data_IF_577977800846
#
_entry.id   IF_577977800846
#
_cell.length_a   1.000
_cell.length_b   1.000
_cell.length_c   1.000
_cell.angle_alpha   90.00
_cell.angle_beta   90.00
_cell.angle_gamma   90.00
#
_symmetry.space_group_name_H-M   'P 1'
#
loop_
_entity.id
_entity.type
_entity.pdbx_description
1 polymer ?
#
# COMPACT_ATOMS: atom_id res chain seq x y z
N UNK A 1 39.71 -24.67 2.57
CA UNK A 1 40.24 -25.54 3.58
C UNK A 1 39.55 -26.37 4.48
N UNK A 2 38.17 -25.66 4.74
CA UNK A 2 37.50 -26.41 5.09
C UNK A 2 36.44 -27.55 4.73
N UNK A 3 35.80 -26.86 3.39
CA UNK A 3 35.33 -27.96 2.00
C UNK A 3 36.88 -29.19 2.03
N UNK A 4 37.30 -29.03 2.13
CA UNK A 4 38.71 -30.23 1.79
C UNK A 4 38.93 -31.11 2.95
N UNK A 5 39.07 -30.58 4.41
CA UNK A 5 38.63 -31.43 5.07
C UNK A 5 37.70 -32.07 5.49
N UNK A 6 36.57 -31.73 5.17
CA UNK A 6 35.23 -32.37 5.14
C UNK A 6 34.94 -33.46 3.67
N UNK A 7 35.58 -33.24 2.93
CA UNK A 7 35.36 -33.74 2.21
C UNK A 7 36.37 -35.20 2.17
N UNK A 8 37.58 -34.78 2.45
CA UNK A 8 38.24 -36.10 3.47
C UNK A 8 37.74 -36.75 3.93
N UNK A 9 37.31 -36.18 4.85
CA UNK A 9 36.89 -36.86 6.79
C UNK A 9 35.12 -37.86 6.29
N UNK A 10 34.69 -37.14 5.72
CA UNK A 10 33.18 -38.01 4.85
C UNK A 10 33.88 -38.97 3.98
N UNK A 11 35.01 -38.93 3.12
CA UNK A 11 35.51 -39.97 2.35
C UNK A 11 36.32 -41.01 2.67
N UNK A 12 36.93 -40.99 4.46
CA UNK A 12 37.20 -42.03 5.27
C UNK A 12 36.36 -42.68 5.91
N UNK A 13 35.24 -41.84 6.23
CA UNK A 13 34.19 -42.60 7.21
C UNK A 13 33.01 -43.57 5.96
N UNK A 14 33.12 -43.23 5.04
CA UNK A 14 32.18 -43.86 4.06
C UNK A 14 32.72 -44.96 3.41
N UNK A 15 34.13 -45.16 2.96
CA UNK A 15 34.94 -45.98 3.08
C UNK A 15 35.16 -47.19 4.57
N UNK A 16 34.79 -46.82 5.35
CA UNK A 16 34.92 -47.51 6.66
C UNK A 16 33.75 -48.49 7.01
N UNK A 17 32.36 -47.39 6.84
CA UNK A 17 30.82 -48.16 6.52
C UNK A 17 31.06 -49.01 5.62
N UNK A 18 31.38 -48.96 4.30
CA UNK A 18 31.54 -49.54 3.09
C UNK A 18 32.23 -50.85 3.11
N UNK A 19 33.32 -50.71 3.75
CA UNK A 19 34.34 -51.78 4.10
C UNK A 19 34.07 -53.44 5.11
N UNK A 20 32.97 -52.39 6.31
CA UNK A 20 32.01 -53.05 7.23
C UNK A 20 31.31 -53.69 6.58
N UNK A 21 30.03 -53.26 5.76
CA UNK A 21 28.66 -53.91 5.43
C UNK A 21 29.60 -54.91 4.32
N UNK A 22 30.39 -54.36 3.27
CA UNK A 22 31.02 -55.67 2.47
C UNK A 22 31.28 -56.86 2.74
N UNK A 23 32.40 -56.87 4.36
CA UNK A 23 32.79 -57.63 5.01
C UNK A 23 31.39 -58.49 5.63
N UNK A 24 30.32 -57.87 6.04
CA UNK A 24 28.61 -58.94 6.64
C UNK A 24 28.57 -59.52 5.21
N UNK A 25 28.50 -58.66 4.13
CA UNK A 25 27.98 -59.39 3.19
C UNK A 25 28.65 -60.43 2.39
N UNK A 26 30.06 -60.75 2.69
CA UNK A 26 30.69 -61.91 2.37
C UNK A 26 31.07 -62.37 2.88
N UNK A 27 30.69 -62.62 4.77
CA UNK A 27 30.57 -63.18 5.45
C UNK A 27 29.31 -64.16 5.69
N UNK A 28 27.78 -63.65 5.45
CA UNK A 28 26.96 -63.81 4.74
C UNK A 28 26.72 -64.63 3.43
N UNK A 29 27.29 -64.73 2.42
CA UNK A 29 27.34 -65.43 1.24
C UNK A 29 28.04 -66.77 1.61
N UNK A 30 29.24 -66.75 2.23
CA UNK A 30 30.02 -67.47 3.01
C UNK A 30 29.50 -68.44 3.92
N UNK A 31 28.96 -68.09 4.68
CA UNK A 31 27.90 -68.79 5.80
C UNK A 31 26.56 -69.80 5.05
N UNK A 32 26.27 -68.82 3.94
CA UNK A 32 25.15 -69.67 3.58
C UNK A 32 25.30 -70.86 2.57
N UNK A 33 26.81 -70.40 2.07
CA UNK A 33 27.25 -71.50 0.69
C UNK A 33 28.28 -72.77 1.55
N UNK A 34 28.60 -72.61 2.69
CA UNK A 34 29.26 -73.89 3.23
C UNK A 34 27.75 -74.75 4.09
N UNK A 35 26.46 -74.07 4.48
CA UNK A 35 25.23 -74.84 4.57
C UNK A 35 24.98 -75.61 3.36
N UNK A 36 25.80 -76.30 2.55
CA UNK A 36 25.55 -77.34 1.65
C UNK A 36 24.02 -77.27 0.81
N UNK A 37 23.03 -76.54 1.21
CA UNK A 37 21.56 -76.41 1.33
C UNK A 37 21.38 -75.41 0.34
N UNK A 38 22.31 -74.24 0.17
CA UNK A 38 22.33 -72.92 -0.80
C UNK A 38 22.74 -73.22 -2.14
N UNK A 39 21.91 -73.16 -3.22
CA UNK A 39 22.10 -72.32 -4.53
C UNK A 39 23.16 -71.39 -4.42
N UNK A 40 24.03 -71.02 -4.95
CA UNK A 40 25.16 -70.23 -5.18
C UNK A 40 24.52 -68.84 -5.26
N UNK A 41 23.59 -68.87 -6.34
CA UNK A 41 22.76 -68.13 -6.89
C UNK A 41 21.99 -67.31 -5.66
N UNK A 42 21.46 -67.53 -4.51
CA UNK A 42 20.69 -67.60 -3.05
C UNK A 42 21.21 -66.89 -2.27
N UNK A 43 22.59 -67.36 -1.62
CA UNK A 43 23.76 -66.59 -1.30
C UNK A 43 24.14 -65.55 -1.33
N UNK A 44 24.54 -65.28 -3.42
CA UNK A 44 24.80 -63.87 -3.66
C UNK A 44 23.72 -62.64 -3.17
N UNK A 45 22.40 -63.27 -3.54
CA UNK A 45 21.30 -62.44 -3.79
C UNK A 45 21.09 -62.02 -1.99
N UNK A 46 21.38 -62.77 -0.82
CA UNK A 46 21.22 -62.68 0.40
C UNK A 46 22.20 -61.17 0.82
N UNK A 47 23.56 -61.40 0.16
CA UNK A 47 24.76 -60.29 0.30
C UNK A 47 24.29 -58.78 -0.29
N UNK A 48 23.89 -58.90 -1.62
CA UNK A 48 23.42 -58.56 -2.35
C UNK A 48 22.41 -57.18 -1.67
N UNK A 49 21.30 -57.86 -0.68
CA UNK A 49 20.09 -57.72 -0.14
C UNK A 49 21.03 -56.50 0.79
N UNK A 50 21.93 -57.09 1.97
CA UNK A 50 22.45 -56.41 2.81
C UNK A 50 23.00 -55.21 2.34
N UNK A 51 23.89 -55.24 1.13
CA UNK A 51 23.93 -54.15 0.56
C UNK A 51 23.31 -53.42 -0.04
N UNK A 52 22.38 -53.56 -0.62
CA UNK A 52 20.85 -52.65 -0.37
C UNK A 52 20.67 -51.86 0.59
N UNK A 53 20.21 -52.50 1.91
CA UNK A 53 20.04 -52.03 3.12
C UNK A 53 21.04 -50.17 3.43
N UNK A 54 22.34 -50.21 2.65
CA UNK A 54 23.28 -49.38 2.20
C UNK A 54 22.90 -47.98 1.83
N UNK A 55 21.85 -48.92 0.69
CA UNK A 55 20.93 -48.04 -0.13
C UNK A 55 20.43 -47.21 0.19
N UNK A 56 19.40 -47.93 1.47
CA UNK A 56 18.46 -47.53 1.61
C UNK A 56 18.19 -46.47 2.53
N UNK A 57 19.36 -46.65 3.23
CA UNK A 57 20.01 -45.40 4.88
C UNK A 57 20.51 -44.57 4.26
N UNK A 58 21.14 -44.54 2.69
CA UNK A 58 21.80 -43.38 1.98
C UNK A 58 20.55 -42.46 1.70
N UNK A 59 19.99 -43.05 1.00
CA UNK A 59 18.90 -42.65 0.42
C UNK A 59 17.66 -41.97 1.44
N UNK A 60 17.21 -42.34 2.58
CA UNK A 60 16.73 -41.71 3.82
C UNK A 60 17.28 -40.26 4.69
N UNK A 61 18.85 -40.73 4.52
CA UNK A 61 19.84 -39.62 4.98
C UNK A 61 19.33 -38.17 4.14
N UNK A 62 19.87 -38.26 2.63
CA UNK A 62 19.36 -37.43 1.48
C UNK A 62 18.27 -37.04 1.87
N UNK A 63 17.37 -37.49 1.54
CA UNK A 63 15.60 -36.96 1.63
C UNK A 63 15.60 -36.59 2.92
N UNK A 64 16.28 -36.82 4.52
CA UNK A 64 15.77 -35.95 5.36
C UNK A 64 16.50 -34.84 5.31
N UNK A 65 17.74 -34.61 4.95
CA UNK A 65 18.39 -33.54 4.57
C UNK A 65 17.80 -32.80 4.09
N UNK A 66 17.32 -32.81 2.66
CA UNK A 66 16.35 -32.01 2.11
C UNK A 66 15.03 -31.78 2.31
N UNK A 67 14.34 -32.66 2.98
CA UNK A 67 12.64 -32.54 3.11
C UNK A 67 12.47 -31.60 3.84
N UNK A 68 13.10 -31.06 4.77
CA UNK A 68 12.81 -29.74 5.60
C UNK A 68 13.20 -28.46 4.70
N UNK A 69 13.63 -28.37 3.75
CA UNK A 69 14.19 -26.98 2.90
C UNK A 69 13.26 -27.31 2.12
N UNK A 70 12.53 -28.14 1.33
CA UNK A 70 11.64 -28.26 0.32
C UNK A 70 10.45 -28.20 1.25
N UNK A 71 10.34 -28.35 2.92
CA UNK A 71 8.75 -28.08 2.83
C UNK A 71 8.93 -26.69 3.18
N UNK A 72 9.86 -25.72 3.74
CA UNK A 72 10.02 -24.31 3.95
C UNK A 72 9.74 -23.75 2.42
N UNK A 73 10.38 -24.38 1.73
CA UNK A 73 10.24 -23.56 -0.16
C UNK A 73 8.69 -23.56 -0.11
N UNK A 74 8.02 -24.65 0.08
CA UNK A 74 6.41 -25.13 -0.15
C UNK A 74 5.70 -23.80 0.91
N UNK A 75 5.82 -24.22 1.82
CA UNK A 75 5.34 -22.66 2.68
C UNK A 75 5.54 -21.62 2.36
N UNK A 76 6.90 -21.40 1.94
CA UNK A 76 7.19 -19.87 1.15
C UNK A 76 6.31 -19.46 0.27
N UNK A 77 6.45 -20.55 -0.94
CA UNK A 77 5.58 -20.23 -2.60
C UNK A 77 4.27 -20.51 -2.06
N UNK A 78 3.25 -20.98 -0.79
CA UNK A 78 1.83 -20.82 -0.95
C UNK A 78 2.08 -19.66 0.02
N UNK A 79 2.51 -19.35 0.70
CA UNK A 79 2.18 -18.16 1.26
C UNK A 79 2.26 -16.38 0.58
N UNK A 80 3.33 -16.77 -0.49
CA UNK A 80 2.91 -16.04 -1.60
C UNK A 80 2.08 -16.29 -2.89
N UNK A 81 1.62 -17.26 -3.06
CA UNK A 81 0.39 -17.55 -3.97
C UNK A 81 -0.97 -16.88 -3.37
N UNK A 82 -1.24 -17.36 -1.81
CA UNK A 82 -2.28 -16.47 -1.27
C UNK A 82 -2.16 -14.66 -1.04
N UNK A 83 -0.89 -14.26 -0.64
CA UNK A 83 -0.37 -12.90 -1.07
C UNK A 83 -0.89 -12.24 -1.89
N UNK A 84 -0.71 -12.69 -3.40
CA UNK A 84 -1.04 -12.50 -4.73
C UNK A 84 -2.75 -12.64 -5.03
N UNK A 85 -2.98 -13.60 -4.35
CA UNK A 85 -4.31 -13.39 -4.93
C UNK A 85 -5.21 -12.22 -3.81
N UNK A 86 -4.68 -12.49 -2.71
CA UNK A 86 -5.19 -11.40 -1.82
C UNK A 86 -4.76 -9.87 -2.66
N UNK A 87 -4.23 -9.57 -3.45
CA UNK A 87 -3.30 -8.14 -4.01
C UNK A 87 -4.61 -7.99 -5.32
N UNK A 88 -4.70 -9.22 -5.72
CA UNK A 88 -5.57 -9.30 -7.14
C UNK A 88 -6.88 -9.14 -6.77
N UNK A 89 -7.18 -9.40 -5.48
CA UNK A 89 -8.63 -9.04 -5.34
C UNK A 89 -8.65 -7.47 -4.56
N UNK A 90 -7.65 -7.41 -4.09
CA UNK A 90 -7.99 -5.71 -3.92
C UNK A 90 -7.52 -4.66 -4.96
N UNK A 91 -7.14 -5.49 -5.60
CA UNK A 91 -7.02 -4.38 -7.21
C UNK A 91 -8.69 -4.51 -7.40
N UNK A 92 -9.17 -5.38 -7.74
CA UNK A 92 -10.26 -5.65 -8.69
C UNK A 92 -11.50 -4.99 -7.25
N UNK A 93 -10.88 -5.03 -6.15
CA UNK A 93 -12.03 -3.90 -5.20
C UNK A 93 -11.90 -2.27 -5.49
N UNK A 94 -10.29 -2.11 -6.08
CA UNK A 94 -10.00 -0.68 -6.11
C UNK A 94 -10.65 -0.49 -7.24
N UNK A 95 -10.93 -1.10 -8.41
CA UNK A 95 -11.80 -0.73 -9.04
C UNK A 95 -13.29 -0.29 -9.40
N UNK A 96 -13.89 -1.58 -8.33
CA UNK A 96 -15.16 -0.97 -8.04
C UNK A 96 -15.42 -0.37 -6.84
N UNK A 97 -14.66 0.23 -5.95
CA UNK A 97 -15.30 1.05 -4.89
C UNK A 97 -15.49 2.22 -5.25
N UNK A 98 -16.64 2.80 -4.62
CA UNK A 98 -17.38 3.87 -4.86
C UNK A 98 -17.26 4.96 -3.57
N UNK A 99 -17.13 6.40 -4.09
CA UNK A 99 -16.26 7.50 -3.78
C UNK A 99 -17.88 8.14 -3.31
N UNK A 100 -18.09 8.68 -2.10
CA UNK A 100 -18.89 10.11 -2.03
C UNK A 100 -17.87 11.04 -2.56
N UNK A 101 -18.90 12.01 -3.63
CA UNK A 101 -18.06 12.84 -3.88
C UNK A 101 -19.06 14.22 -4.11
N UNK A 102 -19.25 15.25 -2.79
CA UNK A 102 -20.32 15.75 -2.67
C UNK A 102 -20.16 16.99 -4.13
N UNK A 103 -21.03 17.17 -5.30
CA UNK A 103 -20.65 17.95 -6.04
C UNK A 103 -21.78 19.23 -5.87
N UNK A 104 -20.85 20.20 -5.65
CA UNK A 104 -21.49 21.70 -4.95
C UNK A 104 -22.47 22.03 -6.04
N UNK A 105 -22.34 21.84 -7.63
CA UNK A 105 -23.20 22.03 -8.67
C UNK A 105 -24.40 20.46 -8.68
N UNK A 106 -24.82 20.14 -7.94
CA UNK A 106 -25.48 18.75 -7.79
C UNK A 106 -25.92 18.33 -6.66
N UNK A 107 -26.94 18.97 -6.16
CA UNK A 107 -27.97 18.26 -4.52
C UNK A 107 -28.36 16.79 -5.11
N UNK A 108 -27.11 15.51 -4.61
CA UNK A 108 -27.64 14.31 -4.44
C UNK A 108 -26.80 13.15 -5.25
N UNK A 109 -25.83 14.03 -5.63
CA UNK A 109 -24.97 12.59 -6.23
C UNK A 109 -24.67 11.94 -5.68
N UNK A 110 -25.16 10.60 -6.22
CA UNK A 110 -24.81 9.27 -5.34
C UNK A 110 -23.29 9.43 -5.35
N UNK A 111 -22.34 7.89 -4.28
CA UNK A 111 -21.30 8.06 -4.29
C UNK A 111 -20.97 7.09 -5.75
N UNK A 112 -19.78 7.65 -6.29
CA UNK A 112 -19.53 7.68 -7.83
C UNK A 112 -17.98 6.36 -7.84
N UNK A 113 -18.17 5.88 -8.87
CA UNK A 113 -16.86 4.64 -9.47
C UNK A 113 -15.83 5.50 -9.89
N UNK A 114 -14.31 5.08 -9.78
CA UNK A 114 -13.49 6.02 -10.04
C UNK A 114 -13.55 5.96 -12.07
N UNK A 115 -14.54 5.02 -12.62
CA UNK A 115 -14.37 5.20 -13.92
C UNK A 115 -15.27 6.74 -14.24
N UNK A 116 -16.70 6.89 -13.64
CA UNK A 116 -17.45 7.87 -13.52
C UNK A 116 -16.85 8.82 -12.98
N UNK A 117 -15.90 9.01 -12.34
CA UNK A 117 -15.27 10.38 -12.01
C UNK A 117 -14.75 10.59 -12.77
N UNK A 118 -13.43 10.05 -13.62
CA UNK A 118 -12.63 10.20 -14.97
C UNK A 118 -13.62 10.57 -15.92
N UNK A 119 -14.82 10.24 -16.40
CA UNK A 119 -15.75 10.72 -17.02
C UNK A 119 -16.05 11.95 -16.92
N UNK A 120 -17.06 12.29 -15.45
CA UNK A 120 -17.06 13.42 -15.36
C UNK A 120 -16.27 14.73 -15.09
N UNK A 121 -14.91 14.41 -14.71
CA UNK A 121 -13.60 14.94 -14.66
C UNK A 121 -13.74 15.49 -16.13
N UNK A 122 -13.62 14.59 -17.15
CA UNK A 122 -13.65 15.13 -18.87
C UNK A 122 -14.69 16.02 -18.67
N UNK A 123 -15.99 15.84 -18.66
CA UNK A 123 -16.87 16.60 -19.24
C UNK A 123 -16.95 17.77 -18.17
N UNK A 124 -16.57 17.76 -17.54
CA UNK A 124 -16.11 19.27 -16.37
C UNK A 124 -15.06 20.37 -17.51
N UNK A 125 -13.84 19.48 -18.25
CA UNK A 125 -12.77 19.87 -18.37
C UNK A 125 -13.23 20.74 -20.21
N UNK A 126 -14.13 19.88 -20.98
CA UNK A 126 -14.93 19.87 -22.11
C UNK A 126 -15.71 21.35 -21.74
N UNK A 127 -16.63 21.51 -20.92
CA UNK A 127 -17.55 22.52 -20.60
C UNK A 127 -16.40 23.50 -20.21
N UNK A 128 -15.36 23.49 -19.58
CA UNK A 128 -14.79 25.10 -19.08
C UNK A 128 -13.84 24.68 -20.15
N UNK A 129 -13.48 24.57 -21.23
CA UNK A 129 -12.77 24.52 -22.14
C UNK A 129 -13.94 25.33 -23.35
N UNK A 130 -15.00 24.89 -23.54
CA UNK A 130 -16.07 25.39 -24.85
C UNK A 130 -16.31 26.35 -24.18
N UNK A 131 -16.79 27.00 -22.79
CA UNK A 131 -17.17 28.01 -22.29
C UNK A 131 -15.81 29.10 -22.75
N UNK A 132 -15.02 28.99 -21.94
CA UNK A 132 -13.53 29.56 -22.38
C UNK A 132 -13.63 29.76 -23.64
N UNK A 133 -13.73 29.34 -24.40
CA UNK A 133 -13.27 29.82 -26.23
C UNK A 133 -14.82 30.77 -26.62
N UNK A 134 -15.74 30.56 -25.92
CA UNK A 134 -17.01 30.99 -26.42
C UNK A 134 -16.52 32.65 -25.22
N UNK A 135 -15.35 32.95 -24.72
CA UNK A 135 -15.02 34.39 -24.32
C UNK A 135 -15.56 34.07 -22.57
N UNK A 136 -15.74 33.16 -21.74
CA UNK A 136 -16.16 32.84 -20.91
C UNK A 136 -14.47 33.02 -19.83
N UNK A 137 -14.61 34.57 -18.79
CA UNK A 137 -13.62 34.25 -18.12
C UNK A 137 -13.43 34.03 -16.83
N UNK A 138 -14.91 33.26 -16.70
CA UNK A 138 -14.99 32.94 -14.82
C UNK A 138 -14.20 31.60 -14.54
N UNK A 139 -13.63 30.64 -15.66
CA UNK A 139 -12.67 29.42 -15.22
C UNK A 139 -10.89 30.39 -15.37
N UNK A 140 -10.81 31.48 -15.62
CA UNK A 140 -9.74 31.73 -15.78
C UNK A 140 -9.38 32.61 -14.38
N UNK A 141 -9.82 32.95 -13.73
CA UNK A 141 -9.87 33.55 -12.21
C UNK A 141 -8.86 32.91 -11.64
N UNK A 142 -7.92 33.34 -10.76
CA UNK A 142 -6.96 32.73 -10.22
C UNK A 142 -6.65 34.12 -9.46
N UNK A 143 -6.88 33.87 -7.58
CA UNK A 143 -6.41 34.60 -7.15
C UNK A 143 -4.45 34.61 -6.95
N UNK A 144 -3.89 35.17 -7.48
CA UNK A 144 -2.58 34.91 -7.30
C UNK A 144 -2.01 34.45 -5.88
N UNK A 145 -1.20 33.76 -5.33
CA UNK A 145 -0.15 33.36 -4.37
C UNK A 145 -0.18 34.51 -3.48
N UNK A 146 0.47 35.92 -4.11
CA UNK A 146 0.42 36.77 -3.04
C UNK A 146 -0.51 37.80 -2.81
N UNK A 147 -1.51 37.87 -3.52
CA UNK A 147 -3.04 38.15 -2.96
C UNK A 147 -3.75 37.62 -1.91
N UNK A 148 -3.30 36.10 -1.97
CA UNK A 148 -3.71 35.47 -0.84
C UNK A 148 -2.88 35.64 0.72
N UNK A 149 -1.22 35.42 0.55
CA UNK A 149 -0.51 35.90 1.06
C UNK A 149 -0.51 37.72 2.12
N UNK A 150 -1.25 38.43 0.75
CA UNK A 150 -1.77 39.92 1.57
C UNK A 150 -3.01 39.98 2.57
N UNK A 151 -4.09 39.02 2.19
CA UNK A 151 -4.75 38.85 2.82
C UNK A 151 -4.82 38.05 4.06
N UNK A 152 -3.64 37.33 3.90
CA UNK A 152 -4.06 36.47 5.16
C UNK A 152 -3.14 37.74 6.32
N UNK A 153 -2.20 38.56 5.99
CA UNK A 153 -1.35 39.46 6.37
C UNK A 153 -2.46 40.60 7.48
N UNK A 154 -3.35 40.73 6.62
CA UNK A 154 -4.66 41.69 6.71
C UNK A 154 -5.43 41.36 7.92
N UNK A 155 -5.82 40.07 7.44
CA UNK A 155 -6.58 39.16 8.84
C UNK A 155 -5.92 39.19 10.12
N UNK A 156 -4.77 38.93 10.07
CA UNK A 156 -3.54 39.03 11.45
C UNK A 156 -4.17 40.19 11.89
N UNK A 157 -3.68 41.30 11.30
CA UNK A 157 -3.66 42.62 11.69
C UNK A 157 -5.26 43.13 12.00
N UNK A 158 -5.84 42.65 11.38
CA UNK A 158 -7.49 42.59 11.93
C UNK A 158 -7.86 41.90 13.23
N UNK A 159 -7.48 41.06 13.42
CA UNK A 159 -7.40 39.47 14.75
C UNK A 159 -6.62 40.95 15.92
N UNK A 160 -5.46 41.37 15.62
CA UNK A 160 -4.81 42.38 16.46
C UNK A 160 -5.47 43.57 17.08
N UNK A 161 -6.11 43.87 16.13
CA UNK A 161 -7.00 45.27 16.30
C UNK A 161 -7.96 45.09 17.48
N UNK A 162 -8.52 43.70 16.87
CA UNK A 162 -9.99 43.68 17.80
C UNK A 162 -9.33 43.17 18.73
N UNK A 163 -8.32 42.16 18.93
CA UNK A 163 -7.97 42.27 20.58
C UNK A 163 -7.64 43.35 21.27
N UNK A 164 -6.91 44.72 20.43
CA UNK A 164 -6.58 45.58 21.34
C UNK A 164 -8.11 46.52 21.78
N UNK A 165 -9.02 46.20 20.53
CA UNK A 165 -10.44 47.00 21.08
C UNK A 165 -11.14 46.44 22.18
N UNK A 166 -10.83 45.00 22.33
CA UNK A 166 -11.71 43.90 23.49
C UNK A 166 -10.57 44.47 25.02
N UNK A 167 -9.37 44.80 24.84
CA UNK A 167 -8.65 44.88 26.50
C UNK A 167 -9.15 46.27 26.38
N UNK A 168 -9.80 47.45 25.24
CA UNK A 168 -10.76 48.30 25.64
C UNK A 168 -12.02 47.79 26.71
N UNK A 169 -12.64 46.68 26.55
CA UNK A 169 -14.03 47.03 26.91
C UNK A 169 -14.21 46.05 28.06
N UNK A 170 -13.33 45.15 27.97
CA UNK A 170 -12.15 44.72 29.81
C UNK A 170 -11.83 45.62 30.44
N UNK A 171 -11.73 46.86 30.07
CA UNK A 171 -10.54 47.52 30.87
C UNK A 171 -9.48 47.16 31.04
N UNK A 172 -8.63 46.75 30.51
CA UNK A 172 -7.29 45.94 30.86
C UNK A 172 -6.23 46.71 29.91
N UNK A 173 -4.79 46.08 30.14
CA UNK A 173 -3.95 46.96 29.38
C UNK A 173 -2.64 46.02 29.60
N UNK A 174 -1.55 45.92 28.89
CA UNK A 174 -0.28 45.18 29.00
C UNK A 174 0.26 45.56 29.79
N UNK A 175 -0.15 46.83 30.43
CA UNK A 175 0.61 47.73 31.56
C UNK A 175 0.13 46.97 32.85
N UNK A 176 -1.25 46.48 32.91
CA UNK A 176 -1.70 46.51 33.73
C UNK A 176 -1.24 45.05 34.20
N UNK A 177 -1.10 43.82 33.09
CA UNK A 177 -0.82 42.74 33.20
C UNK A 177 0.23 42.40 33.81
N UNK A 178 0.86 43.07 33.33
CA UNK A 178 2.62 43.33 33.72
C UNK A 178 2.58 43.82 35.27
N UNK A 179 2.04 44.32 35.97
CA UNK A 179 2.30 44.46 37.03
C UNK A 179 1.18 43.27 38.04
N UNK A 180 0.07 42.69 37.77
CA UNK A 180 -0.22 41.84 38.13
C UNK A 180 -0.95 40.77 37.45
N UNK A 181 -0.03 39.95 36.68
CA UNK A 181 -0.53 38.93 35.90
C UNK A 181 -2.01 37.79 36.22
N UNK A 182 -1.96 37.62 37.68
CA UNK A 182 -2.88 36.60 38.08
C UNK A 182 -4.01 37.20 38.20
N UNK A 183 -4.55 38.67 38.45
CA UNK A 183 -5.75 39.26 38.29
C UNK A 183 -6.11 39.74 37.16
N UNK A 184 -5.10 39.76 36.18
CA UNK A 184 -5.66 40.36 34.97
C UNK A 184 -5.65 39.59 33.54
N UNK A 185 -5.26 38.27 33.72
CA UNK A 185 -4.90 36.67 33.09
C UNK A 185 -6.74 36.30 32.61
N UNK A 186 -7.09 36.59 33.35
CA UNK A 186 -8.65 36.07 32.82
C UNK A 186 -9.14 37.37 31.83
N UNK A 187 -8.76 38.46 32.11
CA UNK A 187 -9.63 39.68 31.09
C UNK A 187 -8.82 39.06 29.39
N UNK A 188 -7.39 38.84 29.75
CA UNK A 188 -6.79 39.17 28.62
C UNK A 188 -7.25 37.83 27.75
N UNK A 189 -7.74 36.76 28.61
CA UNK A 189 -8.13 35.55 28.21
C UNK A 189 -9.07 35.41 27.20
N UNK A 190 -10.21 36.52 27.81
CA UNK A 190 -11.79 36.55 26.94
C UNK A 190 -11.27 37.84 26.11
N UNK A 191 -10.67 38.66 26.34
CA UNK A 191 -10.45 39.63 25.09
C UNK A 191 -9.72 38.87 23.97
N UNK A 192 -8.77 38.19 24.03
CA UNK A 192 -8.62 37.17 23.21
C UNK A 192 -9.62 36.06 22.13
N UNK A 193 -10.25 35.71 23.81
CA UNK A 193 -11.23 34.80 23.15
C UNK A 193 -12.38 35.51 22.31
N UNK A 194 -12.87 36.54 22.04
CA UNK A 194 -14.30 37.10 21.45
C UNK A 194 -13.21 37.86 20.50
N UNK A 195 -11.93 38.65 20.59
CA UNK A 195 -11.69 38.42 19.20
C UNK A 195 -11.51 37.81 18.49
N UNK A 196 -11.07 36.50 18.34
CA UNK A 196 -11.15 35.77 17.66
C UNK A 196 -12.48 35.14 16.98
N UNK A 197 -13.39 35.17 18.04
CA UNK A 197 -14.61 34.61 17.29
C UNK A 197 -15.03 35.62 16.66
N UNK A 198 -14.88 37.27 16.90
CA UNK A 198 -15.78 38.17 16.00
C UNK A 198 -14.84 38.22 14.58
N UNK A 199 -13.55 37.95 14.83
CA UNK A 199 -12.85 37.91 13.72
C UNK A 199 -13.06 36.39 12.82
N UNK A 200 -13.21 35.40 13.34
CA UNK A 200 -14.07 34.38 12.93
C UNK A 200 -15.36 34.85 12.31
N UNK A 201 -16.24 34.88 12.63
CA UNK A 201 -17.80 35.56 12.66
C UNK A 201 -17.60 36.33 11.36
N UNK A 202 -16.59 37.58 11.25
CA UNK A 202 -16.35 38.18 10.33
C UNK A 202 -15.72 37.52 8.95
N UNK A 203 -15.14 37.16 8.91
CA UNK A 203 -14.37 35.85 8.16
C UNK A 203 -15.19 35.42 6.91
N UNK A 204 -16.39 34.61 8.00
CA UNK A 204 -17.46 33.82 7.37
C UNK A 204 -18.70 34.44 6.95
N UNK A 205 -19.20 35.43 7.17
CA UNK A 205 -19.66 36.83 6.76
C UNK A 205 -19.12 37.16 5.55
N UNK A 206 -17.64 37.55 5.33
CA UNK A 206 -17.11 38.26 4.01
C UNK A 206 -17.36 36.76 3.07
N UNK A 207 -16.81 35.97 3.52
CA UNK A 207 -16.66 34.65 2.67
C UNK A 207 -18.12 34.36 2.37
N UNK A 208 -18.74 34.17 2.83
CA UNK A 208 -20.64 34.07 2.19
C UNK A 208 -21.14 35.19 0.91
N UNK A 209 -20.92 36.47 1.47
CA UNK A 209 -20.83 37.75 0.87
C UNK A 209 -20.01 37.44 -0.54
N UNK A 210 -19.03 37.23 -0.32
CA UNK A 210 -17.71 36.72 -1.38
C UNK A 210 -18.49 36.29 -1.97
N UNK A 211 -18.68 34.67 -2.10
CA UNK A 211 -19.65 33.71 -2.89
C UNK A 211 -21.13 34.55 -3.10
N UNK A 212 -21.81 35.04 -2.99
CA UNK A 212 -23.16 35.26 -3.09
C UNK A 212 -22.74 36.16 -4.28
N UNK A 213 -21.74 37.48 -4.42
CA UNK A 213 -21.23 38.32 -5.15
C UNK A 213 -20.75 37.38 -6.62
N UNK A 214 -19.78 36.56 -6.27
CA UNK A 214 -19.35 36.03 -7.59
C UNK A 214 -20.37 35.22 -8.36
N UNK A 215 -21.15 34.87 -7.39
CA UNK A 215 -22.36 33.67 -8.39
C UNK A 215 -23.22 34.43 -8.84
N UNK A 216 -23.38 36.23 -8.20
CA UNK A 216 -24.32 37.17 -9.24
C UNK A 216 -23.77 37.52 -10.59
N UNK A 217 -22.21 38.24 -10.47
CA UNK A 217 -21.16 38.46 -11.66
C UNK A 217 -21.45 37.35 -12.83
N UNK A 218 -21.37 36.31 -12.05
CA UNK A 218 -21.33 35.17 -13.59
C UNK A 218 -22.25 34.31 -13.99
N UNK A 219 -23.19 34.49 -12.67
CA UNK A 219 -25.14 34.22 -13.51
C UNK A 219 -25.89 34.98 -14.24
N UNK A 220 -25.29 36.69 -14.35
CA UNK A 220 -25.77 37.49 -15.22
C UNK A 220 -25.41 37.59 -16.69
N UNK A 221 -24.64 36.46 -17.06
CA UNK A 221 -23.49 36.55 -18.37
C UNK A 221 -25.04 35.61 -18.81
N UNK A 222 -25.91 34.40 -18.09
CA UNK A 222 -26.42 33.92 -18.64
C UNK A 222 -28.13 33.81 -18.46
N UNK A 223 -28.63 34.86 -17.85
CA UNK A 223 -30.09 35.24 -17.57
C UNK A 223 -30.23 35.93 -18.79
N UNK A 224 -30.21 35.36 -20.05
CA UNK A 224 -31.09 36.33 -21.17
C UNK A 224 -32.21 36.00 -21.15
N UNK A 225 -32.46 34.41 -20.66
CA UNK A 225 -33.73 34.38 -20.97
C UNK A 225 -34.17 33.11 -20.14
N UNK A 226 -33.95 33.58 -19.10
CA UNK A 226 -35.22 32.89 -17.88
C UNK A 226 -35.18 34.08 -15.96
N UNK A 227 -36.37 34.49 -16.34
CA UNK A 227 -36.85 34.37 -14.79
C UNK A 227 -36.53 36.46 -14.27
N UNK A 228 -36.81 36.97 -14.63
CA UNK A 228 -36.41 38.66 -13.56
C UNK A 228 -36.82 38.42 -12.07
N UNK A 229 -38.10 37.73 -11.92
CA UNK A 229 -38.23 37.67 -10.71
C UNK A 229 -37.61 37.36 -9.36
N UNK A 230 -36.89 36.04 -9.61
CA UNK A 230 -35.99 35.67 -8.47
C UNK A 230 -34.76 36.55 -8.24
N UNK A 231 -34.36 37.05 -9.38
CA UNK A 231 -33.06 38.18 -9.47
C UNK A 231 -33.56 39.42 -8.16
N UNK A 232 -34.35 40.19 -8.11
CA UNK A 232 -34.62 41.11 -7.07
C UNK A 232 -34.40 40.63 -5.96
N UNK A 233 -34.92 39.82 -5.22
CA UNK A 233 -35.08 39.53 -3.95
C UNK A 233 -33.73 38.97 -3.30
N UNK A 234 -32.84 38.62 -4.24
CA UNK A 234 -31.51 38.39 -4.12
C UNK A 234 -31.08 39.56 -4.25
N UNK A 235 -31.30 40.91 -5.25
CA UNK A 235 -30.38 42.27 -4.78
C UNK A 235 -30.24 42.76 -3.71
N UNK A 236 -31.67 42.99 -3.49
CA UNK A 236 -31.68 43.58 -2.01
C UNK A 236 -30.69 42.70 -1.21
N UNK A 237 -30.53 41.36 -0.42
CA UNK A 237 -30.37 41.04 -0.13
C UNK A 237 -29.16 41.32 0.60
N UNK A 238 -27.98 40.80 -0.92
CA UNK A 238 -26.47 41.16 -0.98
C UNK A 238 -26.09 42.36 -0.63
N UNK A 239 -26.60 43.39 -1.66
CA UNK A 239 -26.65 44.72 -1.15
C UNK A 239 -27.02 45.22 0.09
N UNK A 240 -27.58 44.94 0.65
CA UNK A 240 -27.91 45.11 2.05
C UNK A 240 -26.74 44.21 3.04
N UNK A 241 -26.49 43.23 2.85
CA UNK A 241 -25.18 42.48 3.50
C UNK A 241 -23.88 43.59 2.90
N UNK A 242 -23.99 43.61 1.81
CA UNK A 242 -22.45 44.37 1.77
C UNK A 242 -22.24 46.04 2.06
N UNK A 243 -23.50 46.95 2.25
CA UNK A 243 -23.66 48.01 3.05
C UNK A 243 -23.61 47.89 4.25
N UNK A 244 -24.10 46.55 5.02
CA UNK A 244 -24.33 46.58 6.36
C UNK A 244 -22.55 46.22 6.73
N UNK A 245 -21.82 45.11 6.00
CA UNK A 245 -20.63 45.16 6.19
C UNK A 245 -19.74 46.31 5.75
N UNK A 246 -19.67 46.95 4.76
CA UNK A 246 -18.86 48.56 4.74
C UNK A 246 -19.26 49.52 6.08
N UNK A 247 -20.90 48.78 6.87
CA UNK A 247 -21.36 50.05 7.86
C UNK A 247 -20.61 49.67 8.98
N UNK A 248 -20.38 48.18 8.90
CA UNK A 248 -19.84 47.50 10.19
C UNK A 248 -18.19 48.22 10.34
N UNK A 249 -17.58 47.94 9.35
CA UNK A 249 -16.06 47.95 8.87
C UNK A 249 -15.69 48.86 9.49
N UNK A 250 -16.26 50.06 8.74
CA UNK A 250 -16.84 51.98 9.29
C UNK A 250 -16.74 52.08 10.65
N UNK A 251 -17.40 51.72 11.38
CA UNK A 251 -17.96 51.70 12.46
C UNK A 251 -16.33 51.08 13.28
N UNK A 252 -16.32 50.03 13.44
CA UNK A 252 -15.57 49.17 13.62
C UNK A 252 -13.95 49.68 13.89
N UNK A 253 -13.61 50.30 12.45
CA UNK A 253 -12.15 51.18 12.35
C UNK A 253 -12.16 52.27 12.66
N UNK A 254 -13.05 53.05 12.81
CA UNK A 254 -13.13 54.44 13.28
C UNK A 254 -13.75 54.28 15.42
N UNK A 255 -13.97 53.30 15.79
CA UNK A 255 -13.70 52.99 17.06
C UNK A 255 -12.21 52.81 17.48
N UNK A 256 -11.70 52.10 16.52
CA UNK A 256 -10.55 51.76 16.60
C UNK A 256 -9.19 53.36 16.67
N UNK A 257 -9.71 53.48 15.59
CA UNK A 257 -8.96 55.10 15.65
C UNK A 257 -9.17 55.94 16.31
N UNK A 258 -9.85 56.16 16.82
CA UNK A 258 -10.62 57.04 18.05
C UNK A 258 -10.03 56.89 19.46
N UNK A 259 -9.99 55.36 19.55
CA UNK A 259 -9.30 54.63 20.91
C UNK A 259 -7.72 55.36 21.28
N UNK A 260 -7.69 54.84 20.05
CA UNK A 260 -5.64 55.05 19.53
C UNK A 260 -5.28 56.21 20.28
N UNK A 261 -5.90 56.99 19.33
CA UNK A 261 -5.95 58.71 19.35
C UNK A 261 -6.64 59.32 21.02
N UNK A 262 -6.86 58.20 22.03
CA UNK A 262 -7.40 59.16 23.37
C UNK A 262 -6.31 58.24 24.09
N UNK A 263 -5.68 57.20 23.54
CA UNK A 263 -4.60 56.12 24.80
C UNK A 263 -3.28 57.15 24.29
N UNK A 264 -3.19 57.45 22.95
CA UNK A 264 -1.79 58.45 22.58
C UNK A 264 -1.71 59.61 23.30
N UNK A 265 -2.60 60.54 23.37
CA UNK A 265 -2.92 61.57 24.11
C UNK A 265 -2.89 61.11 25.68
N UNK A 266 -2.73 60.26 26.23
CA UNK A 266 -2.71 60.08 27.58
C UNK A 266 -1.21 59.56 27.58
N UNK A 267 -0.39 58.98 27.08
CA UNK A 267 1.01 58.88 26.34
C UNK A 267 2.34 58.95 26.21
N UNK A 268 2.54 60.66 26.07
CA UNK A 268 2.95 61.56 25.07
C UNK A 268 3.94 61.32 23.78
N UNK A 269 3.33 59.87 23.69
CA UNK A 269 4.11 59.46 22.35
C UNK A 269 3.22 59.96 21.18
N UNK A 270 2.67 61.07 20.90
CA UNK A 270 1.69 61.71 20.33
C UNK A 270 1.68 61.20 18.91
N UNK A 271 3.25 61.48 18.25
CA UNK A 271 3.03 61.53 16.55
C UNK A 271 3.37 59.98 16.16
N UNK A 272 3.72 59.18 16.31
CA UNK A 272 3.57 57.54 16.05
C UNK A 272 2.30 57.11 16.20
N UNK A 273 1.74 57.05 17.46
CA UNK A 273 0.45 56.50 17.68
C UNK A 273 -0.37 56.64 16.84
N UNK A 274 -0.35 57.97 16.32
CA UNK A 274 -1.43 58.48 15.18
C UNK A 274 -1.83 57.70 14.16
N UNK A 275 0.07 57.68 13.57
CA UNK A 275 -0.08 57.15 12.42
C UNK A 275 -0.54 55.65 12.70
N UNK A 276 -0.19 54.87 13.47
CA UNK A 276 -0.64 52.97 13.78
C UNK A 276 -1.72 53.03 13.86
N UNK A 277 -2.46 53.90 14.86
CA UNK A 277 -4.18 54.00 14.67
C UNK A 277 -4.78 53.65 13.43
N UNK A 278 -4.34 54.52 13.12
CA UNK A 278 -4.72 55.09 11.35
C UNK A 278 -4.69 54.06 10.48
N UNK A 279 -3.73 53.36 10.50
CA UNK A 279 -3.26 52.19 9.93
C UNK A 279 -3.92 50.96 10.33
N UNK A 280 -4.14 50.43 11.20
CA UNK A 280 -4.84 49.64 12.11
C UNK A 280 -6.63 49.69 11.88
N UNK A 281 -7.10 50.55 11.87
CA UNK A 281 -8.19 51.20 11.12
C UNK A 281 -8.47 50.96 10.47
N UNK A 282 -8.03 51.46 9.26
CA UNK A 282 -7.33 51.14 7.63
C UNK A 282 -7.59 49.83 7.43
N UNK A 283 -6.83 48.92 7.84
CA UNK A 283 -6.87 47.64 7.87
C UNK A 283 -8.06 46.54 8.42
N UNK A 284 -8.71 46.74 9.41
CA UNK A 284 -9.67 46.61 9.96
C UNK A 284 -10.73 47.11 8.94
N UNK A 285 -10.91 47.95 8.29
CA UNK A 285 -12.51 48.57 7.22
C UNK A 285 -11.80 47.77 6.14
N UNK A 286 -10.56 47.49 5.39
CA UNK A 286 -9.96 47.09 4.65
C UNK A 286 -10.15 45.28 3.83
N UNK A 287 -9.89 44.63 5.25
CA UNK A 287 -9.90 43.46 5.80
C UNK A 287 -11.15 42.77 4.66
N UNK A 288 -12.15 43.10 5.52
CA UNK A 288 -13.30 42.25 4.66
C UNK A 288 -13.34 42.50 3.40
N UNK A 289 -13.22 43.71 3.05
CA UNK A 289 -13.48 43.84 1.78
C UNK A 289 -12.77 43.20 0.34
N UNK A 290 -11.00 42.83 1.29
CA UNK A 290 -10.63 42.26 0.52
C UNK A 290 -10.72 40.66 0.57
N UNK A 291 -11.22 40.22 1.59
CA UNK A 291 -11.07 38.87 1.86
C UNK A 291 -12.49 38.54 0.74
N UNK A 292 -13.52 39.50 0.97
CA UNK A 292 -14.67 39.76 0.15
C UNK A 292 -14.55 39.48 -1.57
N UNK A 293 -13.62 40.22 -1.80
CA UNK A 293 -12.70 40.21 -3.44
C UNK A 293 -12.57 39.17 -3.50
N UNK A 294 -11.46 38.51 -2.88
CA UNK A 294 -10.41 37.15 -3.18
C UNK A 294 -11.58 36.35 -3.28
N UNK A 295 -12.80 36.00 -1.81
CA UNK A 295 -13.78 35.00 -2.33
C UNK A 295 -14.44 35.17 -3.47
N UNK A 296 -14.77 36.21 -3.61
CA UNK A 296 -15.26 36.67 -5.20
C UNK A 296 -14.45 36.61 -6.51
N UNK A 297 -12.95 36.39 -6.20
CA UNK A 297 -12.17 35.81 -7.48
C UNK A 297 -11.52 34.86 -7.31
N UNK A 298 -12.26 34.40 -6.64
CA UNK A 298 -11.84 32.79 -6.21
C UNK A 298 -11.95 31.69 -7.64
N UNK A 299 -11.37 30.25 -7.19
CA UNK A 299 -11.90 29.90 -8.61
C UNK A 299 -13.12 29.50 -8.86
N UNK A 300 -13.82 28.98 -9.70
CA UNK A 300 -15.01 28.57 -9.82
C UNK A 300 -15.52 27.47 -9.53
N UNK A 301 -16.48 26.97 -8.89
CA UNK A 301 -17.18 25.72 -8.21
C UNK A 301 -16.48 24.75 -8.91
N UNK A 302 -16.84 24.60 -10.31
CA UNK A 302 -16.38 23.93 -11.15
C UNK A 302 -15.43 23.30 -11.51
N UNK A 303 -14.29 24.63 -11.44
CA UNK A 303 -12.49 24.02 -11.30
C UNK A 303 -12.35 23.61 -10.52
N UNK A 304 -13.07 24.01 -8.98
CA UNK A 304 -12.87 23.55 -7.59
C UNK A 304 -12.84 22.19 -7.61
N UNK A 305 -14.56 21.95 -8.19
CA UNK A 305 -14.95 20.37 -8.75
C UNK A 305 -13.81 19.38 -9.53
N UNK A 306 -13.66 19.84 -10.83
CA UNK A 306 -12.75 18.93 -11.51
C UNK A 306 -10.96 18.68 -10.64
N UNK A 307 -10.70 19.67 -9.84
CA UNK A 307 -9.58 19.93 -9.08
C UNK A 307 -9.76 18.93 -8.12
N UNK A 308 -10.92 18.54 -7.30
CA UNK A 308 -11.00 17.46 -6.47
C UNK A 308 -11.24 16.60 -6.72
N UNK A 309 -11.72 16.00 -8.00
CA UNK A 309 -12.20 14.74 -8.87
C UNK A 309 -10.91 14.48 -9.15
N UNK A 310 -9.54 15.19 -9.76
CA UNK A 310 -8.47 14.73 -10.47
C UNK A 310 -7.49 14.36 -9.05
N UNK A 311 -7.53 15.12 -8.07
CA UNK A 311 -6.75 14.81 -7.13
C UNK A 311 -7.22 13.48 -5.97
N UNK A 312 -8.53 13.16 -5.95
CA UNK A 312 -9.36 11.72 -6.09
C UNK A 312 -8.72 10.65 -6.84
N UNK A 313 -8.83 10.84 -8.30
CA UNK A 313 -8.48 10.08 -9.00
C UNK A 313 -6.62 9.81 -9.17
N UNK A 314 -6.24 10.74 -9.14
CA UNK A 314 -4.32 10.60 -9.18
C UNK A 314 -3.99 10.05 -7.37
N UNK A 315 -4.83 9.93 -6.77
CA UNK A 315 -4.67 9.25 -5.28
C UNK A 315 -5.70 7.54 -5.51
N UNK A 316 -6.30 7.60 -6.15
CA UNK A 316 -6.66 5.99 -6.43
C UNK A 316 -5.68 5.73 -7.44
N UNK A 317 -5.02 5.93 -8.24
CA UNK A 317 -3.98 5.69 -9.28
C UNK A 317 -3.00 5.17 -8.97
N UNK A 318 -2.15 6.24 -7.79
CA UNK A 318 -0.90 5.63 -6.96
C UNK A 318 -1.39 4.38 -5.88
N UNK A 319 -2.34 4.41 -5.73
CA UNK A 319 -2.99 3.10 -4.62
C UNK A 319 -2.78 1.90 -5.74
N UNK A 320 -3.40 2.09 -7.10
CA UNK A 320 -3.30 1.25 -7.69
C UNK A 320 -2.15 0.98 -8.40
N UNK A 321 -0.81 1.82 -8.86
CA UNK A 321 0.47 1.72 -8.92
C UNK A 321 1.23 0.56 -7.80
N UNK A 322 0.73 1.22 -6.65
CA UNK A 322 1.52 0.67 -5.37
C UNK A 322 1.07 -1.19 -5.51
N UNK A 323 -0.19 -1.36 -5.47
CA UNK A 323 -0.84 -2.48 -5.43
C UNK A 323 -0.11 -3.60 -6.79
N UNK A 324 0.00 -2.77 -7.78
CA UNK A 324 0.71 -3.43 -9.20
C UNK A 324 1.83 -3.72 -8.81
N UNK A 325 3.01 -2.72 -8.04
CA UNK A 325 4.48 -3.11 -7.86
C UNK A 325 4.51 -4.26 -6.93
N UNK A 326 3.72 -4.13 -5.60
CA UNK A 326 3.31 -5.49 -4.93
C UNK A 326 3.30 -6.69 -6.02
N UNK A 327 2.47 -6.46 -7.16
CA UNK A 327 1.78 -7.88 -7.28
C UNK A 327 3.44 -8.55 -8.52
N UNK A 328 3.76 -7.39 -8.54
CA UNK A 328 5.44 -7.17 -9.76
C UNK A 328 6.29 -8.70 -8.46
N UNK A 329 6.29 -7.92 -7.64
CA UNK A 329 7.34 -8.33 -6.05
C UNK A 329 7.23 -9.49 -6.15
N UNK A 330 6.10 -10.03 -5.40
CA UNK A 330 4.96 -11.44 -4.81
C UNK A 330 5.64 -12.01 -5.90
N UNK A 331 5.62 -11.82 -7.68
CA UNK A 331 5.84 -12.80 -8.73
C UNK A 331 7.07 -13.01 -9.00
N UNK A 332 7.97 -12.14 -8.42
CA UNK A 332 9.64 -12.16 -8.80
C UNK A 332 9.97 -13.06 -7.57
N UNK A 333 9.43 -12.94 -6.35
CA UNK A 333 9.61 -13.79 -4.95
C UNK A 333 9.28 -14.86 -5.60
N UNK A 334 8.26 -15.59 -6.10
CA UNK A 334 7.76 -17.06 -6.71
C UNK A 334 8.76 -17.53 -7.53
N UNK A 335 8.89 -16.52 -8.60
CA UNK A 335 9.87 -16.87 -9.43
C UNK A 335 11.44 -17.75 -9.03
N UNK A 336 11.85 -16.82 -7.84
CA UNK A 336 13.11 -16.98 -7.41
C UNK A 336 13.07 -17.87 -5.98
N UNK A 337 11.79 -18.46 -5.47
CA UNK A 337 11.91 -19.44 -4.76
C UNK A 337 11.60 -20.99 -5.78
N UNK A 338 10.69 -20.93 -7.05
CA UNK A 338 11.16 -22.24 -7.48
C UNK A 338 12.37 -22.00 -8.23
N UNK A 339 13.01 -21.47 -9.04
CA UNK A 339 14.76 -21.66 -9.21
C UNK A 339 15.75 -22.27 -7.82
N UNK A 340 15.43 -21.45 -6.84
CA UNK A 340 15.86 -22.26 -5.75
C UNK A 340 15.72 -23.62 -5.36
N UNK A 341 14.17 -24.19 -5.24
CA UNK A 341 13.59 -25.52 -5.59
C UNK A 341 14.81 -26.23 -6.59
N UNK A 342 14.52 -25.69 -7.59
CA UNK A 342 15.15 -26.42 -8.82
C UNK A 342 16.86 -26.84 -8.69
N UNK A 343 17.03 -25.61 -8.24
CA UNK A 343 18.65 -26.04 -7.94
C UNK A 343 18.69 -26.98 -6.31
N UNK A 344 17.77 -26.88 -5.48
CA UNK A 344 17.95 -27.78 -4.34
C UNK A 344 17.62 -29.18 -4.65
N UNK A 345 16.69 -29.45 -5.65
CA UNK A 345 16.11 -31.05 -7.01
C UNK A 345 17.38 -31.35 -6.81
N UNK A 346 18.63 -30.56 -8.07
CA UNK A 346 19.22 -30.95 -8.64
C UNK A 346 20.36 -31.57 -7.81
N UNK A 347 20.67 -30.51 -6.54
CA UNK A 347 22.18 -31.30 -5.13
C UNK A 347 21.49 -32.69 -4.70
N UNK A 348 20.43 -32.79 -4.47
CA UNK A 348 19.37 -33.41 -4.08
C UNK A 348 19.55 -35.05 -5.20
N UNK A 349 19.72 -34.94 -6.30
CA UNK A 349 19.96 -35.93 -6.89
C UNK A 349 20.97 -36.40 -7.29
N UNK A 350 22.35 -34.88 -7.07
CA UNK A 350 23.80 -35.28 -6.86
C UNK A 350 24.17 -36.25 -5.60
N UNK A 351 23.83 -35.89 -4.99
CA UNK A 351 23.95 -36.51 -3.72
C UNK A 351 23.36 -37.99 -3.12
N UNK A 352 22.54 -38.07 -3.86
CA UNK A 352 21.40 -39.61 -4.33
C UNK A 352 22.39 -40.07 -5.08
N UNK A 353 23.09 -39.99 -6.05
CA UNK A 353 23.86 -41.16 -7.12
C UNK A 353 25.08 -40.76 -6.57
N UNK A 354 25.95 -39.53 -5.34
CA UNK A 354 26.76 -40.00 -4.93
C UNK A 354 27.21 -41.14 -3.65
N UNK A 355 25.68 -41.06 -2.94
CA UNK A 355 25.68 -42.17 -1.79
C UNK A 355 25.49 -42.83 -2.14
N UNK A 356 24.82 -43.70 -3.68
CA UNK A 356 24.72 -44.99 -4.00
C UNK A 356 25.91 -45.28 -4.55
N UNK A 357 26.96 -44.38 -5.12
CA UNK A 357 28.23 -45.16 -6.08
C UNK A 357 29.08 -46.29 -5.22
N UNK A 358 29.25 -46.13 -4.04
CA UNK A 358 29.77 -47.23 -3.07
C UNK A 358 29.31 -48.54 -3.29
N UNK A 359 27.63 -48.39 -2.80
CA UNK A 359 26.74 -49.82 -2.69
C UNK A 359 26.99 -50.13 -4.23
N UNK A 360 26.97 -49.44 -5.58
CA UNK A 360 26.70 -50.21 -6.68
C UNK A 360 28.59 -50.95 -6.87
N UNK A 361 29.25 -50.26 -6.26
CA UNK A 361 30.63 -50.70 -6.76
C UNK A 361 31.24 -51.96 -5.36
N UNK A 362 30.14 -51.95 -4.13
CA UNK A 362 30.37 -53.43 -3.74
C UNK A 362 29.63 -54.59 -4.28
N UNK A 363 28.03 -54.04 -4.68
CA UNK A 363 27.49 -55.08 -5.54
C UNK A 363 28.12 -55.52 -6.77
N UNK A 364 29.13 -54.38 -7.57
CA UNK A 364 29.67 -55.46 -8.71
C UNK A 364 31.26 -56.47 -7.95
N UNK A 365 31.53 -55.62 -7.53
CA UNK A 365 32.87 -56.45 -6.90
C UNK A 365 32.62 -57.58 -5.74
N UNK A 366 31.14 -57.77 -5.42
CA UNK A 366 30.93 -59.04 -4.63
C UNK A 366 30.68 -60.37 -5.95
N UNK A 367 29.38 -59.75 -7.15
CA UNK A 367 29.61 -60.19 -8.08
C UNK A 367 30.75 -61.04 -9.14
N UNK A 368 31.66 -60.12 -8.85
CA UNK A 368 32.79 -60.76 -9.43
C UNK A 368 33.88 -61.63 -8.89
N UNK A 369 33.29 -61.43 -7.37
CA UNK A 369 34.05 -62.33 -6.83
C UNK A 369 33.46 -63.55 -6.39
N UNK A 370 32.69 -63.78 -6.57
CA UNK A 370 31.67 -65.03 -6.45
C UNK A 370 30.82 -65.74 -8.16
N UNK A 371 31.66 -65.51 -8.93
CA UNK A 371 31.59 -65.86 -10.46
C UNK A 371 30.62 -65.63 -10.97
N UNK A 372 29.88 -64.50 -11.14
CA UNK A 372 28.51 -64.50 -11.50
C UNK A 372 28.45 -62.75 -12.37
N UNK A 373 29.65 -62.75 -12.72
CA UNK A 373 29.63 -61.51 -14.38
C UNK A 373 29.71 -61.98 -15.31
N UNK A 374 29.06 -63.23 -15.46
CA UNK A 374 28.91 -63.27 -16.72
C UNK A 374 27.57 -63.65 -17.43
N UNK A 375 26.86 -64.61 -16.37
CA UNK A 375 25.32 -65.23 -16.93
C UNK A 375 24.23 -64.31 -16.18
N UNK A 376 24.25 -63.37 -15.44
CA UNK A 376 23.31 -62.48 -14.92
C UNK A 376 23.46 -61.14 -14.57
N UNK A 377 23.72 -60.15 -16.04
CA UNK A 377 24.04 -58.35 -16.04
C UNK A 377 22.40 -58.50 -16.30
N UNK A 378 22.00 -58.84 -15.22
CA UNK A 378 19.95 -57.51 -14.92
C UNK A 378 21.13 -56.14 -14.26
N UNK A 379 20.78 -55.31 -15.32
CA UNK A 379 21.26 -54.25 -15.19
C UNK A 379 20.27 -53.82 -14.10
N UNK A 380 20.84 -53.25 -12.63
CA UNK A 380 20.31 -52.32 -11.55
C UNK A 380 19.25 -51.68 -11.76
N UNK A 381 18.33 -51.77 -12.44
CA UNK A 381 17.47 -50.68 -12.84
C UNK A 381 16.47 -49.88 -11.51
N UNK A 382 18.18 -48.81 -11.52
CA UNK A 382 17.17 -48.20 -10.44
C UNK A 382 16.60 -47.13 -11.31
N UNK A 383 14.80 -46.71 -10.83
CA UNK A 383 13.45 -46.39 -11.07
C UNK A 383 14.21 -45.49 -12.17
N UNK A 384 13.92 -45.51 -13.08
CA UNK A 384 14.52 -44.67 -14.36
C UNK A 384 13.12 -43.37 -14.66
N UNK A 385 13.85 -42.44 -14.85
CA UNK A 385 13.51 -40.83 -14.85
C UNK A 385 13.32 -41.20 -16.43
N UNK A 386 12.98 -42.12 -16.47
CA UNK A 386 12.69 -42.14 -18.20
C UNK A 386 11.73 -41.11 -18.95
N UNK A 387 10.53 -40.35 -18.07
CA UNK A 387 9.59 -39.85 -19.00
C UNK A 387 10.14 -38.12 -18.42
N UNK A 388 11.47 -37.79 -19.22
CA UNK A 388 12.12 -36.60 -19.06
C UNK A 388 10.84 -35.34 -20.00
N UNK A 389 9.73 -35.46 -20.65
CA UNK A 389 8.75 -34.22 -20.66
C UNK A 389 8.11 -33.73 -20.18
N UNK A 390 8.21 -34.25 -18.72
CA UNK A 390 6.71 -33.70 -17.89
C UNK A 390 7.65 -32.70 -16.75
N UNK A 391 9.06 -32.72 -16.55
CA UNK A 391 9.74 -32.83 -15.52
C UNK A 391 10.10 -31.53 -14.75
N UNK A 392 8.64 -30.57 -14.90
CA UNK A 392 8.46 -29.17 -14.17
C UNK A 392 7.21 -29.34 -13.31
N UNK A 393 7.36 -29.51 -12.02
CA UNK A 393 6.12 -29.67 -10.91
C UNK A 393 6.56 -30.12 -10.00
N UNK A 394 5.85 -30.00 -8.66
CA UNK A 394 4.94 -30.90 -7.88
C UNK A 394 4.72 -32.44 -8.25
N UNK A 395 4.29 -33.05 -8.87
CA UNK A 395 4.03 -34.07 -9.82
C UNK A 395 4.99 -34.64 -9.57
N UNK A 396 6.69 -34.71 -9.56
CA UNK A 396 7.85 -34.94 -9.31
C UNK A 396 8.24 -35.58 -8.20
N UNK A 397 7.74 -34.45 -6.80
CA UNK A 397 7.52 -35.03 -5.59
C UNK A 397 6.68 -35.81 -5.09
N UNK A 398 5.76 -36.23 -5.58
CA UNK A 398 4.80 -37.06 -5.59
C UNK A 398 4.81 -38.35 -5.70
N UNK A 399 5.97 -38.24 -7.08
CA UNK A 399 6.28 -39.78 -7.50
C UNK A 399 7.17 -40.30 -6.53
N UNK A 400 8.28 -39.37 -6.11
CA UNK A 400 9.48 -40.20 -5.00
C UNK A 400 8.61 -40.02 -3.82
N UNK A 401 7.42 -39.56 -3.39
CA UNK A 401 6.72 -40.16 -2.01
C UNK A 401 5.89 -41.32 -2.53
N UNK A 402 5.60 -41.21 -3.70
CA UNK A 402 4.56 -42.63 -3.84
C UNK A 402 5.74 -44.24 -4.19
N UNK A 403 7.18 -43.87 -4.14
CA UNK A 403 8.57 -44.94 -4.04
C UNK A 403 8.55 -44.94 -3.01
N UNK A 404 8.23 -44.07 -1.87
CA UNK A 404 8.79 -44.54 -0.48
C UNK A 404 7.17 -45.04 0.51
N UNK A 405 6.34 -45.56 0.12
CA UNK A 405 5.23 -45.99 0.75
C UNK A 405 5.53 -47.38 0.60
N UNK A 406 5.36 -48.47 1.89
CA UNK A 406 5.61 -49.21 2.02
C UNK A 406 4.42 -50.03 1.35
N UNK A 407 4.33 -51.01 0.59
CA UNK A 407 3.12 -51.77 0.07
C UNK A 407 2.51 -52.48 1.19
N UNK A 408 1.76 -52.09 1.89
CA UNK A 408 1.18 -52.35 3.32
C UNK A 408 0.18 -51.65 4.64
N UNK A 409 -0.60 -52.09 3.55
CA UNK A 409 -1.92 -51.84 3.56
C UNK A 409 -3.27 -52.05 2.82
N UNK A 410 -3.60 -53.74 2.96
CA UNK A 410 -4.97 -54.67 2.43
C UNK A 410 -6.05 -53.42 3.13
N UNK A 411 -6.56 -52.83 2.24
CA UNK A 411 -8.00 -52.43 2.85
C UNK A 411 -8.98 -52.84 1.54
N UNK A 412 -9.52 -54.16 2.16
CA UNK A 412 -10.62 -54.13 1.52
C UNK A 412 -11.94 -53.70 1.74
N UNK A 413 -12.26 -52.58 0.81
CA UNK A 413 -13.82 -51.95 0.91
C UNK A 413 -14.11 -52.77 -0.37
N UNK A 414 -15.51 -52.96 -0.84
CA UNK A 414 -15.96 -53.89 -1.76
C UNK A 414 -16.66 -52.36 -2.99
N UNK A 415 -16.32 -52.38 -3.60
CA UNK A 415 -17.58 -52.36 -5.29
C UNK A 415 -18.50 -50.60 -5.54
N UNK A 416 -19.17 -50.37 -6.14
CA UNK A 416 -19.12 -51.24 -7.01
C UNK A 416 -18.50 -50.60 -8.49
N UNK A 417 -18.50 -51.59 -9.57
CA UNK A 417 -18.48 -51.24 -11.54
C UNK A 417 -19.07 -50.75 -11.45
N UNK A 418 -18.89 -49.29 -12.27
CA UNK A 418 -19.49 -48.93 -13.42
C UNK A 418 -19.05 -49.22 -14.43
N UNK A 419 -19.29 -49.86 -15.52
CA UNK A 419 -19.57 -49.79 -16.39
C UNK A 419 -19.82 -49.13 -17.57
N UNK A 420 -19.07 -48.62 -18.63
CA UNK A 420 -19.65 -47.62 -19.50
C UNK A 420 -19.05 -47.88 -20.94
N UNK A 421 -19.70 -49.00 -21.23
CA UNK A 421 -20.32 -49.15 -23.04
C UNK A 421 -21.45 -48.05 -23.47
N UNK A 422 -20.45 -47.95 -24.78
CA UNK A 422 -21.17 -46.99 -25.93
C UNK A 422 -22.59 -47.17 -25.83
N UNK A 423 -23.08 -45.85 -26.17
CA UNK A 423 -24.26 -45.46 -27.13
C UNK A 423 -24.10 -43.99 -27.02
#
# INVERSE_FOLDING_TARGET
>A
MLANFRAHWHHRRTKKVADEYYSRAVGQIRRLTEDESADTGGALLAGEAEVLSLISRAATAVESAYATKLTDLRTSHQSAEIRLARLREQRERSTSERHVVNDPCQVGTGPLTLDEMSTRAAELTELIDDETRRGSTRHRHHVSRTWRILAIGVVIVDVAALFMLMLTIENTSFHAFALDPAAEAAKMITAAGFALLAATVLAIVSHTVGHAVFRRIHRSVHAGDQGLGHLADSRSAILTGTAMMVALSTLVGWSIDRRIVTVAEGTKVSGLAGWVGATIGLCALFAPIVVAAIAALGRSPEVEFRDSLAALITSADQRRAKIDDEIVAVTKLMSSVDEKCRRLLIEADRDLRAAFLPANQLILRLRTEFGHAGELYVPLHLPGISDRRELGGWAHLERLRALVEPNGTNHGYGGPHVVTDAA
#
